data_IF_171226912269
#
_entry.id   IF_171226912269
#
_cell.length_a   1.000
_cell.length_b   1.000
_cell.length_c   1.000
_cell.angle_alpha   90.00
_cell.angle_beta   90.00
_cell.angle_gamma   90.00
#
_symmetry.space_group_name_H-M   'P 1'
#
loop_
_entity.id
_entity.type
_entity.pdbx_description
1 polymer ?
#
# COMPACT_ATOMS: atom_id res chain seq x y z
N UNK A 1 16.94 14.64 3.88
CA UNK A 1 16.37 13.98 3.36
C UNK A 1 14.89 14.23 3.10
N UNK A 2 14.76 14.53 1.62
CA UNK A 2 13.05 14.85 1.47
C UNK A 2 13.38 13.68 0.42
N UNK A 3 12.40 12.38 0.23
CA UNK A 3 12.09 11.32 -0.29
C UNK A 3 10.60 11.40 -0.92
N UNK A 4 10.28 11.34 -1.80
CA UNK A 4 8.98 10.81 -2.28
C UNK A 4 8.28 8.83 -2.60
N UNK A 5 7.62 8.76 -1.82
CA UNK A 5 7.33 7.45 -1.63
C UNK A 5 6.52 6.91 -3.18
N UNK A 6 6.84 6.22 -4.30
CA UNK A 6 6.36 5.73 -5.28
C UNK A 6 6.37 3.95 -5.10
N UNK A 7 4.79 3.48 -5.01
CA UNK A 7 4.51 2.40 -5.62
C UNK A 7 3.73 2.71 -7.14
N UNK A 8 4.21 1.18 -7.81
CA UNK A 8 3.45 1.41 -9.33
C UNK A 8 2.92 -0.13 -9.39
N UNK A 9 1.93 -0.70 -10.20
CA UNK A 9 1.29 -1.91 -10.26
C UNK A 9 1.30 -2.61 -9.46
N UNK A 10 0.79 -2.10 -8.05
CA UNK A 10 1.47 -2.81 -6.84
C UNK A 10 0.19 -4.41 -6.59
N UNK A 11 0.07 -5.41 -6.44
CA UNK A 11 -0.77 -6.46 -6.11
C UNK A 11 -0.63 -7.32 -5.43
N UNK A 12 -1.27 -7.26 -4.47
CA UNK A 12 -1.04 -8.05 -3.15
C UNK A 12 -2.18 -8.67 -3.38
N UNK A 13 -2.06 -10.48 -2.40
CA UNK A 13 -2.92 -11.24 -1.76
C UNK A 13 -2.72 -12.31 -0.69
N UNK A 14 -3.44 -13.17 -0.37
CA UNK A 14 -3.34 -14.00 0.22
C UNK A 14 -3.74 -15.24 0.05
N UNK A 15 -2.81 -15.87 -0.39
CA UNK A 15 -2.98 -17.57 -1.08
C UNK A 15 -3.79 -17.07 -2.79
N UNK A 16 -4.90 -17.61 -2.77
CA UNK A 16 -5.55 -17.16 -4.28
C UNK A 16 -6.50 -16.26 -4.07
N UNK A 17 -6.57 -15.61 -2.82
CA UNK A 17 -7.79 -14.39 -3.03
C UNK A 17 -6.65 -12.98 -2.60
N UNK A 18 -6.96 -12.17 -4.01
CA UNK A 18 -6.37 -11.02 -4.28
C UNK A 18 -7.28 -9.77 -3.37
N UNK A 19 -6.58 -8.88 -2.69
CA UNK A 19 -6.61 -7.78 -1.78
C UNK A 19 -6.88 -6.88 -2.16
N UNK A 20 -5.82 -6.42 -3.35
CA UNK A 20 -5.63 -5.16 -4.23
C UNK A 20 -4.83 -5.78 -5.31
N UNK A 21 -5.45 -4.64 -6.55
CA UNK A 21 -4.46 -5.43 -7.83
C UNK A 21 -4.60 -3.62 -8.57
N UNK A 22 -3.45 -3.50 -8.85
CA UNK A 22 -3.14 -2.55 -9.91
C UNK A 22 -2.75 -1.30 -9.30
N UNK A 23 -2.27 -0.95 -7.94
CA UNK A 23 -2.27 -0.11 -7.32
C UNK A 23 -1.22 0.66 -7.06
N UNK A 24 -1.82 2.26 -7.88
CA UNK A 24 -0.29 2.83 -7.58
C UNK A 24 -0.65 4.00 -6.56
N UNK A 25 0.46 4.84 -6.29
CA UNK A 25 0.08 5.36 -4.78
C UNK A 25 1.53 6.10 -4.82
N UNK A 26 1.61 7.59 -4.66
CA UNK A 26 2.52 8.34 -4.48
C UNK A 26 2.13 9.38 -3.30
N UNK A 27 3.36 9.42 -2.61
CA UNK A 27 3.39 10.12 -1.06
C UNK A 27 4.97 10.81 -1.07
N UNK A 28 4.38 12.33 -1.82
CA UNK A 28 5.21 13.95 -1.41
C UNK A 28 5.51 13.83 0.26
N UNK A 29 6.73 14.23 0.21
CA UNK A 29 7.13 14.33 1.37
C UNK A 29 6.20 15.42 2.33
N UNK A 30 5.73 15.57 3.61
CA UNK A 30 4.75 16.43 4.00
C UNK A 30 3.72 16.15 4.25
N UNK A 31 3.41 14.96 2.84
CA UNK A 31 1.47 14.47 3.53
C UNK A 31 1.20 13.76 4.56
N UNK A 32 0.26 13.49 4.63
CA UNK A 32 -0.59 12.36 5.46
C UNK A 32 -1.56 12.30 5.06
N UNK A 33 -1.34 10.84 4.97
CA UNK A 33 -2.41 9.94 4.41
C UNK A 33 -3.22 9.59 5.35
N UNK A 34 -4.37 9.48 4.89
CA UNK A 34 -5.40 8.13 6.16
C UNK A 34 -5.59 6.70 4.71
N UNK A 35 -5.45 6.01 5.70
CA UNK A 35 -5.85 4.92 4.75
C UNK A 35 -7.20 3.95 5.29
N UNK A 36 -8.15 4.15 4.81
CA UNK A 36 -9.92 3.53 5.52
C UNK A 36 -10.22 2.72 4.41
N UNK A 37 -10.73 2.09 5.01
CA UNK A 37 -11.49 0.72 4.56
C UNK A 37 -12.01 -0.34 5.39
N UNK A 38 -12.67 -1.27 5.20
CA UNK A 38 -13.14 -2.43 5.87
C UNK A 38 -12.09 -3.29 6.38
N UNK A 39 -12.33 -4.08 7.50
CA UNK A 39 -11.97 -5.23 7.82
C UNK A 39 -11.18 -6.33 7.13
N UNK A 40 -10.17 -6.49 6.57
CA UNK A 40 -10.11 -7.71 5.82
C UNK A 40 -10.20 -6.81 4.32
N UNK A 41 -9.88 -5.56 4.40
CA UNK A 41 -9.64 -4.77 2.49
C UNK A 41 -8.22 -4.54 2.10
N UNK A 42 -6.97 -5.71 3.06
CA UNK A 42 -6.31 -5.40 3.09
C UNK A 42 -4.82 -4.21 3.18
N UNK A 43 -5.45 -3.26 4.41
CA UNK A 43 -4.72 -2.26 4.70
C UNK A 43 -3.28 -2.41 5.26
N UNK A 44 -3.31 -3.25 6.40
CA UNK A 44 -2.28 -3.58 6.61
C UNK A 44 -0.85 -4.37 6.24
N UNK A 45 -1.72 -4.86 4.62
CA UNK A 45 -1.11 -5.89 3.65
C UNK A 45 -0.33 -4.85 3.07
N UNK A 46 -0.67 -4.03 2.73
CA UNK A 46 -0.34 -2.22 2.08
C UNK A 46 0.92 -2.04 2.84
N UNK A 47 0.52 -1.05 4.09
CA UNK A 47 1.54 -0.96 4.76
C UNK A 47 2.41 -1.64 5.10
N UNK A 48 3.01 -2.83 5.24
CA UNK A 48 3.87 -3.83 5.43
C UNK A 48 4.09 -4.07 4.29
N UNK A 49 3.71 -4.24 2.67
CA UNK A 49 4.23 -4.25 1.64
C UNK A 49 5.31 -2.54 1.44
N UNK A 50 4.60 -1.56 1.31
CA UNK A 50 5.54 -0.50 1.05
C UNK A 50 6.16 -0.27 2.20
N UNK A 51 6.14 -0.67 3.23
CA UNK A 51 7.57 -0.76 4.48
C UNK A 51 8.76 -1.88 3.89
N UNK A 52 8.45 -2.95 2.94
CA UNK A 52 9.30 -3.95 2.52
C UNK A 52 8.85 -5.12 3.33
N UNK A 53 8.16 -5.77 4.11
CA UNK A 53 7.89 -6.64 5.19
C UNK A 53 7.00 -7.66 4.70
N UNK A 54 6.84 -7.18 3.48
CA UNK A 54 6.37 -8.45 2.98
C UNK A 54 6.40 -8.47 1.47
#
# INVERSE_FOLDING_TARGET
>A
MSATLIAKDLTAGHGDRLLFEDLDLVVAPGDVVGLVGVNGAGKSTLLRTLAGLV
#
